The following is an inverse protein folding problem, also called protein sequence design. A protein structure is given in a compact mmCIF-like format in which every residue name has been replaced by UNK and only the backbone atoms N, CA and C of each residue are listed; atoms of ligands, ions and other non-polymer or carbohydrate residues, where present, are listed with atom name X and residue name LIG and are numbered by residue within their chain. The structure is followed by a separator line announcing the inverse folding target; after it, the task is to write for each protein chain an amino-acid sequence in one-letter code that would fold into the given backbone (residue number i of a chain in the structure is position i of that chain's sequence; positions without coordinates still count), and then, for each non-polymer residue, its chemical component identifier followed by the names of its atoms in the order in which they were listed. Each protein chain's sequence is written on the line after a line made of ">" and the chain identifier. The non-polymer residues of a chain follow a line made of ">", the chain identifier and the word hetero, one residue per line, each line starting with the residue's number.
data_IF_451037467991
#
_entry.id   IF_451037467991
#
_cell.length_a   1.000
_cell.length_b   1.000
_cell.length_c   1.000
_cell.angle_alpha   90.00
_cell.angle_beta   90.00
_cell.angle_gamma   90.00
#
_symmetry.space_group_name_H-M   'P 1'
#
loop_
_entity.id
_entity.type
_entity.pdbx_description
1 polymer ?
#
# COMPACT_ATOMS: atom_id res chain seq x y z
N UNK A 1 -20.76 -10.18 -16.83
CA UNK A 1 -20.41 -9.86 -15.28
C UNK A 1 -18.92 -9.63 -15.47
N UNK A 2 -18.28 -8.51 -14.44
CA UNK A 2 -17.31 -7.94 -14.40
C UNK A 2 -16.11 -9.08 -13.64
N UNK A 3 -14.86 -9.45 -14.14
CA UNK A 3 -14.23 -10.86 -13.18
C UNK A 3 -13.99 -10.13 -12.02
N UNK A 4 -13.75 -11.41 -11.10
CA UNK A 4 -13.46 -11.22 -9.18
C UNK A 4 -11.97 -10.63 -9.33
N UNK A 5 -11.45 -10.21 -8.42
CA UNK A 5 -10.74 -9.34 -7.70
C UNK A 5 -9.95 -9.43 -6.98
N UNK A 6 -8.87 -10.05 -6.49
CA UNK A 6 -8.01 -9.76 -5.19
C UNK A 6 -7.99 -8.60 -4.49
N UNK A 7 -8.16 -8.74 -3.51
CA UNK A 7 -8.02 -7.52 -2.30
C UNK A 7 -7.15 -7.84 -1.12
N UNK A 8 -5.74 -7.47 -1.17
CA UNK A 8 -4.57 -7.97 -0.31
C UNK A 8 -4.19 -6.69 0.27
N UNK A 9 -4.23 -7.16 2.10
CA UNK A 9 -3.15 -6.13 2.18
C UNK A 9 -2.59 -6.68 3.38
N UNK A 10 -1.53 -6.29 4.28
CA UNK A 10 -0.58 -6.50 5.03
C UNK A 10 -0.54 -6.39 6.41
N UNK A 11 -0.92 -6.85 7.37
CA UNK A 11 -0.87 -6.79 8.87
C UNK A 11 0.68 -7.50 9.77
N UNK A 12 1.39 -6.94 9.42
CA UNK A 12 2.48 -7.74 10.29
C UNK A 12 2.44 -7.04 11.47
N UNK A 13 2.63 -8.04 12.33
CA UNK A 13 2.59 -7.62 14.26
C UNK A 13 4.00 -7.84 14.81
N UNK A 14 4.73 -6.66 15.47
CA UNK A 14 6.25 -6.47 16.02
C UNK A 14 6.47 -5.21 16.15
N UNK A 15 7.69 -5.27 16.86
CA UNK A 15 8.26 -4.06 16.87
C UNK A 15 9.45 -3.06 15.79
N UNK A 16 8.46 -2.26 14.66
CA UNK A 16 9.47 -2.37 13.51
C UNK A 16 9.15 -0.41 13.46
N UNK A 17 10.34 0.36 14.16
CA UNK A 17 10.64 1.72 13.67
C UNK A 17 9.60 2.35 14.36
N UNK A 18 8.69 1.88 15.63
CA UNK A 18 7.41 2.01 15.93
C UNK A 18 6.38 2.77 15.17
N UNK A 19 6.29 1.57 13.91
CA UNK A 19 4.87 1.28 13.33
C UNK A 19 4.19 0.59 13.60
N UNK A 20 3.39 0.13 14.74
CA UNK A 20 2.69 -0.75 14.46
C UNK A 20 0.90 -0.41 14.49
N UNK A 21 0.37 -1.41 13.51
CA UNK A 21 -0.98 -1.45 13.50
C UNK A 21 -1.63 -2.22 14.35
N UNK A 22 -2.89 -2.14 14.31
CA UNK A 22 -4.12 -3.15 15.02
C UNK A 22 -4.73 -3.66 14.27
N UNK A 23 -5.68 -4.78 14.80
CA UNK A 23 -6.82 -5.35 13.84
C UNK A 23 -6.88 -4.49 13.85
N UNK A 24 -7.74 -3.67 13.97
CA UNK A 24 -9.00 -2.78 14.04
C UNK A 24 -8.82 -1.49 12.80
N UNK A 25 -7.28 -1.43 12.25
CA UNK A 25 -6.74 -0.89 10.64
C UNK A 25 -7.23 -2.17 10.13
N UNK A 26 -6.97 -3.04 10.19
CA UNK A 26 -7.42 -3.93 9.09
C UNK A 26 -8.72 -4.04 8.59
N UNK A 27 -9.75 -4.14 9.42
CA UNK A 27 -11.19 -3.78 9.64
C UNK A 27 -11.41 -2.15 8.54
N UNK A 28 -10.69 -1.37 9.45
CA UNK A 28 -11.08 -0.03 8.86
C UNK A 28 -10.65 -0.11 6.85
N UNK A 29 -10.19 -0.33 6.81
CA UNK A 29 -9.54 -1.25 5.02
C UNK A 29 -10.41 -1.79 4.42
N UNK A 30 -10.98 -2.75 4.67
CA UNK A 30 -12.00 -3.61 4.78
C UNK A 30 -13.31 -3.04 4.21
N UNK A 31 -13.44 -2.25 5.32
CA UNK A 31 -14.84 -1.28 4.87
C UNK A 31 -15.03 -0.26 3.85
N UNK A 32 -13.62 0.23 3.62
CA UNK A 32 -13.37 1.52 3.11
C UNK A 32 -13.37 0.89 1.76
N UNK A 33 -13.14 -0.38 1.45
CA UNK A 33 -13.21 -0.80 0.15
C UNK A 33 -14.74 -1.74 -0.21
N UNK A 34 -14.76 -2.03 1.11
CA UNK A 34 -16.74 -2.88 1.08
C UNK A 34 -17.59 -1.59 0.22
N UNK A 35 -17.31 -0.24 0.77
CA UNK A 35 -18.12 0.32 0.20
C UNK A 35 -17.75 1.55 -1.40
N UNK A 36 -16.62 0.90 -1.25
CA UNK A 36 -15.97 1.43 -2.65
C UNK A 36 -16.24 0.63 -3.75
N UNK A 37 -16.49 -0.52 -3.81
CA UNK A 37 -15.71 -1.55 -4.97
C UNK A 37 -17.31 -2.08 -5.13
N UNK A 38 -17.70 -2.08 -6.62
CA UNK A 38 -18.63 -2.59 -7.13
C UNK A 38 -18.98 -4.44 -8.42
N UNK A 39 -18.00 -4.81 -7.54
CA UNK A 39 -17.72 -5.87 -8.43
C UNK A 39 -17.18 -7.30 -7.29
N UNK A 40 -17.72 -8.36 -7.50
CA UNK A 40 -16.99 -9.55 -6.65
C UNK A 40 -15.72 -9.25 -6.50
N UNK A 41 -15.53 -9.64 -4.96
CA UNK A 41 -14.28 -9.60 -4.77
C UNK A 41 -13.76 -10.36 -3.36
N UNK A 42 -12.52 -11.06 -3.36
CA UNK A 42 -11.86 -11.88 -2.14
C UNK A 42 -11.03 -10.83 -1.35
N UNK A 43 -11.06 -10.97 0.04
CA UNK A 43 -10.57 -10.16 0.45
C UNK A 43 -9.33 -11.09 1.24
N UNK A 44 -8.29 -10.47 1.09
CA UNK A 44 -6.52 -11.52 2.20
C UNK A 44 -5.99 -10.73 3.06
N UNK A 45 -5.92 -11.00 3.99
CA UNK A 45 -4.32 -10.58 4.75
C UNK A 45 -3.42 -11.48 4.77
N UNK A 46 -2.29 -10.94 4.69
CA UNK A 46 -1.08 -11.59 4.96
C UNK A 46 -0.57 -10.91 6.77
N UNK A 47 -0.11 -12.33 7.30
CA UNK A 47 -0.28 -11.71 8.56
C UNK A 47 0.54 -12.83 9.43
N UNK A 48 1.43 -12.28 10.25
CA UNK A 48 2.20 -13.57 11.02
C UNK A 48 1.20 -13.58 12.32
N UNK A 49 0.06 -13.17 12.81
CA UNK A 49 -1.09 -13.28 13.86
C UNK A 49 -2.09 -13.84 13.10
N UNK A 50 -1.87 -15.22 13.33
CA UNK A 50 -3.19 -16.14 12.49
C UNK A 50 -4.27 -16.08 13.58
N UNK A 51 -4.47 -16.01 14.69
CA UNK A 51 -5.29 -15.86 15.76
C UNK A 51 -6.12 -14.43 15.81
N UNK A 52 -5.64 -13.13 15.41
CA UNK A 52 -5.97 -12.47 15.39
C UNK A 52 -7.62 -12.01 14.51
N UNK A 53 -8.83 -11.83 15.19
CA UNK A 53 -10.00 -11.90 14.38
C UNK A 53 -10.08 -10.34 13.65
N UNK A 54 -9.98 -11.07 12.33
CA UNK A 54 -9.78 -9.92 10.95
C UNK A 54 -10.50 -10.48 10.19
N UNK A 55 -10.90 -9.68 8.92
CA UNK A 55 -12.02 -10.07 7.45
C UNK A 55 -10.92 -10.58 7.12
N UNK A 56 -12.23 -11.34 5.71
CA UNK A 56 -11.90 -12.05 5.03
C UNK A 56 -10.66 -13.62 5.76
N UNK A 57 -9.76 -13.58 4.25
CA UNK A 57 -8.91 -15.42 4.27
C UNK A 57 -7.71 -14.47 4.80
N UNK A 58 -7.08 -14.83 5.62
CA UNK A 58 -5.54 -14.88 6.45
C UNK A 58 -4.89 -15.77 5.56
N UNK A 59 -3.58 -15.20 5.41
CA UNK A 59 -2.55 -15.92 4.59
C UNK A 59 -1.23 -15.97 5.62
N UNK A 60 -1.01 -16.87 6.12
CA UNK A 60 0.42 -16.57 6.97
C UNK A 60 1.71 -16.22 6.58
N UNK A 61 2.12 -14.98 6.63
CA UNK A 61 3.90 -14.31 6.65
C UNK A 61 4.88 -15.51 7.17
N UNK A 62 5.49 -15.89 6.24
CA UNK A 62 6.18 -16.85 6.31
C UNK A 62 7.96 -16.14 6.67
N UNK A 63 8.59 -15.13 6.79
CA UNK A 63 9.58 -14.55 6.64
C UNK A 63 9.21 -13.42 7.90
N UNK A 64 8.35 -13.91 8.70
CA UNK A 64 7.88 -11.97 9.64
C UNK A 64 9.28 -11.36 10.37
N UNK A 65 9.51 -12.76 10.89
CA UNK A 65 10.90 -12.26 11.89
C UNK A 65 12.08 -12.12 11.40
N UNK A 66 12.23 -12.53 9.77
CA UNK A 66 13.54 -11.93 9.04
C UNK A 66 13.17 -10.80 8.34
N UNK A 67 11.81 -10.62 7.90
CA UNK A 67 11.52 -9.06 6.99
C UNK A 67 10.31 -8.30 7.88
N UNK A 68 10.95 -7.14 8.86
CA UNK A 68 9.91 -6.87 9.68
C UNK A 68 9.39 -5.60 8.81
N UNK A 69 8.07 -5.37 9.49
CA UNK A 69 7.30 -4.69 8.86
C UNK A 69 7.21 -4.10 7.30
N UNK A 70 7.62 -2.64 6.61
CA UNK A 70 7.23 -2.82 5.35
C UNK A 70 8.50 -3.78 4.40
N UNK A 71 8.98 -4.83 4.90
CA UNK A 71 9.74 -5.51 4.19
C UNK A 71 9.10 -6.61 3.96
N UNK A 72 8.08 -6.98 5.05
CA UNK A 72 7.46 -8.26 4.50
C UNK A 72 6.62 -7.82 3.14
N UNK A 73 6.25 -6.42 2.97
CA UNK A 73 5.67 -6.50 1.77
C UNK A 73 6.21 -7.08 0.36
N UNK A 74 7.12 -8.28 0.39
CA UNK A 74 8.44 -8.75 -0.62
C UNK A 74 7.27 -10.17 -0.75
N UNK A 75 6.61 -10.63 0.70
CA UNK A 75 6.28 -11.59 0.19
C UNK A 75 4.46 -11.42 -0.39
N UNK A 76 4.42 -10.17 -1.22
CA UNK A 76 3.35 -10.02 -2.20
C UNK A 76 3.62 -10.58 -3.34
N UNK A 77 4.91 -11.06 -3.29
CA UNK A 77 5.34 -11.63 -4.65
C UNK A 77 5.35 -13.12 -4.92
N UNK A 78 4.84 -14.01 -3.92
CA UNK A 78 5.00 -15.26 -3.90
C UNK A 78 3.73 -16.05 -4.84
N UNK A 79 4.93 -17.23 -4.68
CA UNK A 79 4.02 -17.61 -5.93
C UNK A 79 3.25 -18.75 -5.18
N UNK A 80 2.65 -18.78 -4.37
CA UNK A 80 1.46 -19.80 -3.74
C UNK A 80 0.50 -18.39 -2.91
N UNK A 81 0.39 -17.39 -3.65
CA UNK A 81 -0.71 -16.82 -3.33
C UNK A 81 -1.81 -17.23 -3.99
N UNK A 82 -3.08 -16.23 -3.98
CA UNK A 82 -4.46 -16.59 -5.06
C UNK A 82 -3.82 -15.87 -6.28
N UNK A 83 -4.41 -16.50 -7.30
CA UNK A 83 -3.55 -16.21 -8.73
C UNK A 83 -5.36 -15.12 -8.85
N UNK A 84 -4.67 -14.62 -9.77
CA UNK A 84 -5.51 -13.78 -10.49
C UNK A 84 -5.12 -11.91 -10.66
N UNK A 85 -5.60 -10.93 -10.95
CA UNK A 85 -5.54 -9.68 -10.94
C UNK A 85 -6.16 -9.27 -9.19
N UNK A 86 -5.02 -8.42 -8.23
CA UNK A 86 -5.02 -8.52 -7.12
C UNK A 86 -3.97 -6.70 -6.82
N UNK A 87 -5.14 -5.94 -6.06
CA UNK A 87 -4.86 -5.03 -5.94
C UNK A 87 -4.72 -4.89 -3.63
N UNK A 88 -3.30 -4.65 -4.16
CA UNK A 88 -2.48 -4.42 -2.54
C UNK A 88 -3.16 -3.26 -1.39
N UNK A 89 -3.04 -2.95 -0.88
CA UNK A 89 -3.31 -1.50 -0.07
C UNK A 89 -2.55 -1.72 1.17
N UNK A 90 -2.25 -0.65 1.52
CA UNK A 90 -1.42 -0.83 2.87
C UNK A 90 -2.24 -0.14 3.82
N UNK A 91 -2.32 -0.83 5.22
CA UNK A 91 -3.36 -0.36 6.13
C UNK A 91 -3.76 1.22 6.31
N UNK A 92 -2.86 1.85 6.33
CA UNK A 92 -3.42 3.24 6.48
C UNK A 92 -3.74 4.09 5.10
N UNK A 93 -4.33 2.77 3.76
CA UNK A 93 -4.67 3.65 2.69
C UNK A 93 -6.34 3.63 3.13
N UNK A 94 -7.06 4.07 2.34
CA UNK A 94 -8.49 4.00 2.36
C UNK A 94 -9.24 4.62 1.12
N UNK A 95 -10.14 3.85 0.49
CA UNK A 95 -10.92 4.39 -0.61
C UNK A 95 -11.61 5.25 -0.01
N UNK A 96 -11.99 6.76 -0.99
CA UNK A 96 -13.30 7.26 -0.50
C UNK A 96 -13.66 7.60 -1.78
N UNK A 97 -13.60 7.43 -3.07
CA UNK A 97 -14.23 6.95 -4.05
C UNK A 97 -14.49 5.51 -4.69
N UNK A 98 -14.85 5.41 -5.80
CA UNK A 98 -14.97 4.15 -6.33
C UNK A 98 -13.92 3.95 -6.64
N UNK A 99 -13.53 2.41 -6.71
CA UNK A 99 -11.93 2.23 -6.92
C UNK A 99 -11.96 1.40 -8.68
N UNK A 100 -12.90 1.31 -8.76
CA UNK A 100 -12.86 1.21 -10.40
C UNK A 100 -12.51 1.08 -11.65
N UNK A 101 -11.89 2.90 -11.32
CA UNK A 101 -10.32 3.45 -12.15
C UNK A 101 -9.03 2.68 -12.02
N UNK A 102 -9.21 2.42 -10.92
CA UNK A 102 -7.58 1.31 -10.31
C UNK A 102 -7.97 0.35 -10.78
N UNK A 103 -8.86 -0.32 -10.44
CA UNK A 103 -8.93 -2.05 -11.00
C UNK A 103 -8.98 -1.99 -12.36
N UNK A 104 -9.73 -1.52 -13.06
CA UNK A 104 -9.89 -1.51 -14.91
C UNK A 104 -8.34 -0.62 -15.34
N UNK A 105 -7.35 -0.22 -14.25
CA UNK A 105 -6.35 0.43 -15.17
C UNK A 105 -5.26 -0.73 -15.43
N UNK A 106 -5.05 -0.45 -16.80
CA UNK A 106 -3.86 -1.64 -17.79
C UNK A 106 -2.15 -1.23 -17.18
N UNK A 107 -2.10 -2.78 -16.90
CA UNK A 107 -0.52 -2.67 -16.84
C UNK A 107 -0.62 -4.38 -15.90
N UNK A 108 0.29 -5.08 -16.23
CA UNK A 108 0.53 -6.35 -15.34
C UNK A 108 0.69 -6.10 -13.76
N UNK A 109 1.72 -4.91 -13.75
CA UNK A 109 2.24 -4.05 -12.56
C UNK A 109 2.08 -2.79 -12.70
N UNK A 110 1.08 -1.97 -11.67
CA UNK A 110 0.82 -0.78 -11.84
C UNK A 110 0.91 0.17 -9.95
N UNK A 111 1.73 1.04 -10.15
CA UNK A 111 1.52 1.73 -8.83
C UNK A 111 1.41 3.32 -9.09
N UNK A 112 1.76 3.11 -7.97
CA UNK A 112 1.38 5.24 -7.94
C UNK A 112 3.55 5.79 -8.22
N UNK A 113 3.50 6.88 -8.54
CA UNK A 113 4.48 8.11 -8.65
C UNK A 113 5.15 8.56 -7.39
N UNK A 114 5.68 8.37 -6.60
CA UNK A 114 6.14 8.98 -5.83
C UNK A 114 6.37 10.41 -5.78
N UNK A 115 5.76 11.14 -6.00
CA UNK A 115 5.50 12.80 -5.66
C UNK A 115 5.75 13.22 -4.79
N UNK A 116 6.27 12.33 -3.59
CA UNK A 116 6.64 13.43 -2.40
C UNK A 116 8.29 13.67 -2.69
N UNK A 117 9.02 13.39 -3.62
CA UNK A 117 10.20 13.07 -3.46
C UNK A 117 10.81 13.62 -5.09
N UNK A 118 9.52 13.80 -5.74
CA UNK A 118 10.50 14.26 -7.28
C UNK A 118 11.06 15.65 -6.95
N UNK A 119 11.13 16.17 -6.43
CA UNK A 119 11.78 17.95 -6.15
C UNK A 119 13.45 17.71 -5.12
N UNK A 120 13.67 16.51 -4.99
CA UNK A 120 14.55 15.74 -4.90
C UNK A 120 15.90 15.71 -5.54
N UNK A 121 16.97 16.51 -6.17
CA UNK A 121 17.73 16.71 -6.73
C UNK A 121 18.34 15.10 -7.26
N UNK A 122 18.42 14.71 -8.65
CA UNK A 122 18.40 13.25 -8.97
C UNK A 122 20.22 12.66 -8.43
N UNK A 123 20.82 13.75 -8.09
CA UNK A 123 21.77 13.35 -7.53
C UNK A 123 21.94 13.09 -6.36
N UNK A 124 20.67 13.39 -5.46
CA UNK A 124 20.56 12.95 -3.89
C UNK A 124 19.88 11.88 -4.97
N UNK A 125 19.61 11.10 -5.74
CA UNK A 125 18.80 9.75 -5.88
C UNK A 125 19.69 9.10 -6.32
N UNK A 126 21.06 9.03 -6.76
CA UNK A 126 22.52 8.44 -6.75
C UNK A 126 23.54 8.76 -7.19
N UNK A 127 24.23 9.00 -5.77
CA UNK A 127 25.64 9.15 -6.24
C UNK A 127 26.08 7.95 -5.25
N UNK A 128 26.99 7.11 -5.73
CA UNK A 128 27.31 5.95 -5.12
C UNK A 128 26.59 5.21 -3.82
N UNK A 129 25.47 4.34 -4.69
CA UNK A 129 24.28 3.86 -3.48
C UNK A 129 23.23 4.67 -3.11
N UNK A 130 22.81 5.81 -3.74
CA UNK A 130 21.44 6.75 -3.64
C UNK A 130 20.66 5.78 -4.00
N UNK A 131 19.24 5.96 -3.51
CA UNK A 131 17.85 5.40 -3.49
C UNK A 131 17.59 5.75 -4.66
N UNK A 132 16.67 5.38 -5.72
CA UNK A 132 15.71 5.41 -6.94
C UNK A 132 14.71 5.78 -6.45
N UNK A 133 14.07 6.95 -5.78
CA UNK A 133 12.51 6.77 -5.08
C UNK A 133 11.42 7.19 -6.62
N UNK A 134 11.26 6.12 -7.38
CA UNK A 134 10.27 5.96 -8.31
C UNK A 134 8.72 5.82 -7.66
N UNK A 135 8.59 4.96 -6.89
CA UNK A 135 7.26 4.79 -6.58
C UNK A 135 7.07 4.57 -5.26
N UNK A 136 5.90 4.92 -5.15
CA UNK A 136 4.87 5.30 -3.82
C UNK A 136 4.00 3.90 -3.48
N UNK A 137 4.84 2.52 -2.79
CA UNK A 137 3.89 1.51 -2.96
C UNK A 137 2.96 1.02 -1.78
N UNK A 138 2.08 1.92 -1.08
CA UNK A 138 0.80 2.03 -0.82
C UNK A 138 -0.50 1.28 -1.40
N UNK A 139 -0.31 1.39 -2.41
CA UNK A 139 -1.55 0.30 -3.67
C UNK A 139 -0.73 0.08 -4.88
N UNK A 140 -0.90 -0.77 -5.03
CA UNK A 140 -0.24 -1.83 -6.13
C UNK A 140 -1.28 -2.65 -6.85
N UNK A 141 -1.18 -2.71 -7.92
CA UNK A 141 -2.04 -3.28 -8.51
C UNK A 141 -1.68 -4.26 -9.60
N UNK A 142 -1.67 -5.25 -9.35
CA UNK A 142 -0.73 -6.22 -10.16
C UNK A 142 -1.29 -7.74 -10.39
N UNK A 143 -1.11 -8.59 -11.40
CA UNK A 143 -1.13 -9.95 -11.83
C UNK A 143 -0.16 -11.04 -11.12
N UNK A 144 -0.99 -11.17 -10.00
CA UNK A 144 -0.17 -12.75 -8.80
C UNK A 144 0.48 -13.29 -9.80
N UNK A 145 1.70 -14.11 -9.45
CA UNK A 145 2.19 -14.55 -9.86
C UNK A 145 2.95 -14.54 -10.96
N UNK A 146 3.33 -12.88 -11.68
CA UNK A 146 3.90 -12.37 -12.93
C UNK A 146 5.30 -12.09 -12.38
N UNK A 147 5.36 -11.98 -11.24
CA UNK A 147 6.79 -11.01 -10.73
C UNK A 147 7.48 -11.56 -9.58
N UNK A 148 7.30 -13.47 -9.73
CA UNK A 148 7.32 -14.27 -8.30
C UNK A 148 9.17 -14.06 -8.51
N UNK A 149 9.60 -13.89 -9.82
CA UNK A 149 11.23 -13.30 -9.57
C UNK A 149 11.51 -12.63 -8.58
N UNK A 150 10.56 -11.51 -7.89
CA UNK A 150 11.25 -10.44 -6.90
C UNK A 150 11.05 -11.15 -5.81
N UNK A 151 10.13 -12.15 -5.55
CA UNK A 151 10.56 -12.84 -4.05
C UNK A 151 11.62 -13.51 -3.92
N UNK A 152 11.85 -14.56 -4.80
CA UNK A 152 12.69 -15.47 -5.53
C UNK A 152 14.51 -14.37 -5.07
N UNK A 153 14.27 -13.29 -5.85
CA UNK A 153 15.73 -12.66 -5.80
C UNK A 153 16.13 -12.17 -4.12
N UNK A 154 14.47 -11.70 -4.02
CA UNK A 154 15.02 -10.89 -2.63
C UNK A 154 15.14 -12.17 -1.51
N UNK A 155 15.02 -13.15 -1.82
CA UNK A 155 15.01 -14.19 -0.90
C UNK A 155 16.57 -14.79 -0.90
N UNK A 156 17.42 -14.38 -1.89
CA UNK A 156 18.69 -14.86 -2.26
C UNK A 156 19.48 -14.05 -1.49
N UNK A 157 19.19 -12.95 -0.78
CA UNK A 157 20.22 -11.74 0.03
C UNK A 157 19.31 -11.11 0.42
N UNK A 158 18.31 -11.18 1.28
CA UNK A 158 17.45 -10.63 1.92
C UNK A 158 17.91 -9.51 2.83
N UNK A 159 18.76 -9.97 3.61
CA UNK A 159 19.96 -9.30 4.88
C UNK A 159 20.43 -8.12 4.16
N UNK A 160 21.18 -8.16 2.69
CA UNK A 160 21.84 -7.64 2.13
C UNK A 160 21.05 -6.27 1.50
N UNK A 161 19.71 -6.78 1.11
CA UNK A 161 18.38 -5.69 0.83
C UNK A 161 18.16 -4.97 2.29
N UNK A 162 18.22 -5.58 3.85
CA UNK A 162 17.28 -5.08 4.44
C UNK A 162 18.74 -3.74 4.70
N UNK A 163 19.97 -3.52 4.90
CA UNK A 163 20.97 -3.02 5.10
C UNK A 163 20.99 -1.98 4.51
N UNK A 164 21.21 -2.54 2.95
CA UNK A 164 21.52 -1.47 1.59
C UNK A 164 20.22 -0.47 1.56
N UNK A 165 19.27 -0.76 1.47
CA UNK A 165 18.08 -0.47 1.21
C UNK A 165 17.49 0.17 2.29
N UNK A 166 16.11 1.57 2.45
CA UNK A 166 15.59 2.31 2.99
C UNK A 166 14.41 1.31 3.19
N UNK A 167 13.54 1.29 1.95
CA UNK A 167 12.65 0.28 1.82
C UNK A 167 12.02 -0.62 0.48
N UNK A 168 11.26 -1.50 0.71
CA UNK A 168 10.83 -1.94 -0.37
C UNK A 168 10.21 -1.02 -1.89
N UNK A 169 9.88 0.37 -1.39
CA UNK A 169 9.84 1.18 -2.99
C UNK A 169 11.51 1.22 -3.31
N UNK A 170 12.33 1.40 -2.69
CA UNK A 170 13.67 1.56 -3.46
C UNK A 170 14.20 0.61 -4.07
N UNK A 171 13.55 -0.53 -3.58
CA UNK A 171 14.09 -1.86 -4.34
C UNK A 171 12.87 -2.27 -6.01
N UNK A 172 11.43 -1.25 -5.54
CA UNK A 172 10.79 -1.70 -7.17
C UNK A 172 11.61 -0.62 -7.81
N UNK A 173 12.21 0.44 -7.57
CA UNK A 173 12.35 1.59 -8.11
C UNK A 173 13.59 1.26 -9.43
N UNK A 174 14.17 0.52 -8.20
CA UNK A 174 15.76 -0.10 -8.84
C UNK A 174 15.37 -1.28 -10.10
N UNK A 175 14.53 -2.62 -9.53
CA UNK A 175 14.46 -3.80 -9.99
C UNK A 175 13.14 -3.57 -11.14
N UNK A 176 12.15 -2.87 -11.45
CA UNK A 176 11.31 -2.23 -12.66
C UNK A 176 10.77 -0.66 -12.55
N UNK A 177 12.29 -0.18 -13.30
CA UNK A 177 11.96 1.64 -12.97
C UNK A 177 10.69 1.42 -14.20
N UNK A 178 10.33 1.08 -14.88
CA UNK A 178 9.55 1.39 -15.99
C UNK A 178 7.89 1.07 -15.85
N UNK A 179 8.03 0.68 -14.72
CA UNK A 179 6.38 0.37 -14.75
C UNK A 179 5.33 1.57 -14.93
N UNK A 180 4.06 1.08 -15.39
CA UNK A 180 3.00 2.17 -15.66
C UNK A 180 2.21 2.37 -14.50
N UNK A 181 2.38 3.85 -14.12
CA UNK A 181 1.83 4.44 -13.00
C UNK A 181 0.42 5.22 -12.98
N UNK A 182 -0.28 4.82 -12.08
CA UNK A 182 -1.44 5.95 -11.82
C UNK A 182 -1.20 7.11 -11.78
N UNK A 183 -2.71 7.79 -12.09
CA UNK A 183 -2.61 9.28 -12.50
C UNK A 183 -2.31 10.06 -10.56
N UNK A 184 -1.17 10.62 -11.13
CA UNK A 184 -0.89 11.32 -9.70
C UNK A 184 -2.41 11.81 -8.90
N UNK A 185 -2.78 12.60 -9.37
CA UNK A 185 -4.14 13.06 -8.60
C UNK A 185 -5.24 12.04 -8.02
N UNK A 186 -5.03 10.84 -8.20
CA UNK A 186 -6.15 10.07 -7.55
C UNK A 186 -5.57 9.18 -6.02
N UNK A 187 -4.40 9.97 -5.49
CA UNK A 187 -3.66 9.75 -4.04
C UNK A 187 -3.33 11.01 -3.71
N UNK A 188 -3.87 11.24 -2.67
CA UNK A 188 -3.35 12.44 -1.89
C UNK A 188 -2.64 11.48 -0.18
N UNK A 189 -1.95 11.93 0.04
CA UNK A 189 -1.16 12.29 1.91
C UNK A 189 -2.11 12.88 2.70
N UNK A 190 -2.98 11.99 3.94
CA UNK A 190 -3.73 12.80 4.76
C UNK A 190 -3.26 14.23 5.49
N UNK A 191 -1.83 14.13 5.58
CA UNK A 191 -1.20 15.05 5.73
C UNK A 191 -1.35 15.88 5.13
N UNK A 192 -1.22 16.52 3.87
CA UNK A 192 -1.75 17.51 2.57
C UNK A 192 -3.06 17.75 2.16
N UNK A 193 -4.12 16.81 3.14
CA UNK A 193 -5.18 17.70 3.26
C UNK A 193 -5.57 18.19 4.52
N UNK A 194 -4.34 17.78 5.43
CA UNK A 194 -4.71 18.26 6.88
C UNK A 194 -4.41 19.95 6.76
N UNK A 195 -2.85 19.71 5.62
CA UNK A 195 -2.48 21.06 5.92
C UNK A 195 -3.36 22.27 5.07
N UNK A 196 -4.73 22.04 4.04
CA UNK A 196 -5.49 22.76 3.57
C UNK A 196 -6.79 22.83 3.90
N UNK A 197 -6.77 23.94 4.54
CA UNK A 197 -8.45 24.48 4.71
C UNK A 197 -9.74 23.66 3.75
N UNK A 198 -9.60 23.76 2.67
CA UNK A 198 -10.29 23.42 1.87
C UNK A 198 -10.70 21.88 1.45
N UNK A 199 -9.42 21.69 1.66
CA UNK A 199 -9.87 19.79 1.44
C UNK A 199 -9.92 19.36 3.00
N UNK A 200 -9.96 19.98 4.23
CA UNK A 200 -10.71 19.90 5.52
C UNK A 200 -12.16 19.55 5.24
N UNK A 201 -12.74 20.42 4.47
CA UNK A 201 -14.22 20.84 4.47
C UNK A 201 -14.81 19.53 3.12
N UNK A 202 -14.13 19.84 1.92
CA UNK A 202 -14.30 19.14 1.41
C UNK A 202 -13.43 18.04 0.28
N UNK A 203 -13.87 16.88 0.09
CA UNK A 203 -13.04 15.77 -0.46
C UNK A 203 -12.46 16.23 -1.46
N UNK A 204 -11.24 16.28 -2.33
CA UNK A 204 -10.62 16.42 -3.42
C UNK A 204 -11.55 15.57 -4.54
N UNK A 205 -11.57 16.35 -5.49
CA UNK A 205 -12.81 15.49 -6.58
C UNK A 205 -11.85 14.76 -7.09
N UNK A 206 -10.79 14.53 -7.52
CA UNK A 206 -10.18 13.84 -8.29
C UNK A 206 -9.49 12.54 -7.23
N UNK A 207 -9.61 12.64 -6.28
CA UNK A 207 -9.07 11.41 -5.04
C UNK A 207 -9.50 10.41 -5.07
N UNK A 208 -9.15 9.21 -5.45
CA UNK A 208 -9.79 7.64 -4.83
C UNK A 208 -9.27 7.11 -3.76
N UNK A 209 -7.75 7.95 -3.04
CA UNK A 209 -7.49 6.78 -2.16
C UNK A 209 -6.41 8.00 -1.10
N UNK A 210 -6.76 8.15 0.10
CA UNK A 210 -5.64 8.62 0.91
C UNK A 210 -5.31 7.84 1.94
N UNK A 211 -3.88 8.17 1.57
CA UNK A 211 -3.29 7.00 2.64
C UNK A 211 -2.14 8.00 3.59
N UNK A 212 -1.96 7.38 4.41
CA UNK A 212 -1.11 8.03 5.49
C UNK A 212 -1.28 8.12 7.45
N UNK A 213 -0.98 7.99 8.13
CA UNK A 213 -1.47 7.53 9.41
C UNK A 213 -1.66 9.09 10.36
N UNK A 214 -2.96 9.16 10.79
CA UNK A 214 -3.08 10.47 11.89
C UNK A 214 -2.04 10.76 12.57
N UNK A 215 -1.74 9.94 13.14
CA UNK A 215 -0.77 10.41 14.28
C UNK A 215 0.62 10.88 14.01
N UNK A 216 1.36 10.60 12.67
CA UNK A 216 2.57 10.75 12.64
C UNK A 216 3.01 11.72 11.76
N UNK A 217 1.70 12.55 11.37
CA UNK A 217 1.92 13.92 10.45
C UNK A 217 1.11 15.19 11.56
N UNK A 218 1.37 14.93 12.73
CA UNK A 218 1.15 15.70 13.92
C UNK A 218 -0.59 16.13 14.45
N UNK A 219 -1.27 15.18 13.53
CA UNK A 219 -3.26 15.15 13.56
C UNK A 219 -3.06 14.57 14.52
N UNK A 220 -3.14 15.08 16.20
CA UNK A 220 -4.14 13.99 16.83
C UNK A 220 -5.12 13.71 17.01
N UNK A 221 -6.21 14.26 15.66
CA UNK A 221 -7.34 13.72 15.94
C UNK A 221 -7.88 13.68 14.12
N UNK A 222 -8.09 12.89 13.83
CA UNK A 222 -9.07 12.59 12.44
C UNK A 222 -10.27 13.72 12.80
N UNK A 223 -10.76 14.09 13.58
CA UNK A 223 -12.45 15.00 14.14
C UNK A 223 -12.33 15.71 13.27
N UNK A 224 -10.62 16.31 13.31
CA UNK A 224 -11.09 17.85 12.19
C UNK A 224 -11.47 17.51 10.14
N UNK A 225 -11.30 16.32 10.25
CA UNK A 225 -11.62 16.49 9.14
C UNK A 225 -13.21 15.19 8.62
N UNK A 226 -14.36 16.05 9.01
CA UNK A 226 -15.65 15.28 9.15
C UNK A 226 -15.89 14.48 7.80
N UNK A 227 -15.24 14.64 6.75
CA UNK A 227 -15.96 13.76 5.33
C UNK A 227 -14.75 12.25 5.63
N UNK A 228 -13.82 12.50 5.67
CA UNK A 228 -12.83 11.30 5.88
C UNK A 228 -13.20 10.63 6.91
N UNK A 229 -13.32 10.92 8.47
CA UNK A 229 -14.17 9.88 9.45
C UNK A 229 -15.43 9.24 9.31
N UNK A 230 -16.39 10.05 8.23
CA UNK A 230 -17.76 9.07 7.76
C UNK A 230 -17.19 7.98 6.82
N UNK A 231 -16.11 8.42 5.93
CA UNK A 231 -15.83 7.04 5.00
C UNK A 231 -15.14 6.25 5.32
N UNK A 232 -14.10 6.59 6.97
CA UNK A 232 -13.28 5.82 7.35
C UNK A 232 -13.94 4.74 8.33
N UNK A 233 -15.33 4.88 8.95
CA UNK A 233 -15.89 4.28 9.59
C UNK A 233 -17.05 3.60 9.32
N UNK A 234 -17.55 3.84 8.32
CA UNK A 234 -18.54 2.86 7.40
C UNK A 234 -19.63 3.30 7.82
#
# INVERSE_FOLDING_TARGET
>A
MKPKINILCLYWVGDFRGRNFVANDVWRLYHSVLKHIDRPFDFYVLTNDMEAHLPGTKIELLHADDWPGWWSKMELYRPDLPEGRTLYMDLDSHAIKSLQPILDFEGDLVLFDDFTRQHEPKHKQREEGGWVYRYQAATILFNANKFTWMYDKFLMDWDYYLTHYRSDQDILGEWIPDQPTFPKKWMIKLAKIAQNPTFRSIPPEDVIIVTGQPVRNGFRKTHEIPWFEKTARG
#
